data_IF_837327509164
#
_entry.id   IF_837327509164
#
_cell.length_a   1.000
_cell.length_b   1.000
_cell.length_c   1.000
_cell.angle_alpha   90.00
_cell.angle_beta   90.00
_cell.angle_gamma   90.00
#
_symmetry.space_group_name_H-M   'P 1'
#
loop_
_entity.id
_entity.type
_entity.pdbx_description
1 polymer ?
#
# COMPACT_ATOMS: atom_id res chain seq x y z
N UNK A 1 31.99 6.15 59.23
CA UNK A 1 31.52 4.89 59.17
C UNK A 1 30.48 4.98 58.17
N UNK A 2 29.75 5.11 56.76
CA UNK A 2 28.57 5.57 56.31
C UNK A 2 29.17 5.44 54.10
N UNK A 3 30.02 4.49 53.92
CA UNK A 3 30.17 4.05 52.55
C UNK A 3 29.11 2.88 52.47
N UNK A 4 27.75 2.43 52.10
CA UNK A 4 26.97 1.79 52.30
C UNK A 4 25.11 2.05 51.60
N UNK A 5 25.67 2.58 50.27
CA UNK A 5 23.90 2.53 49.90
C UNK A 5 23.71 3.24 47.96
N UNK A 6 24.80 3.08 47.84
CA UNK A 6 24.97 3.15 46.34
C UNK A 6 25.50 2.54 46.03
N UNK A 7 25.44 0.93 46.06
CA UNK A 7 25.86 -0.09 45.09
C UNK A 7 25.35 0.18 43.79
N UNK A 8 25.55 0.73 42.83
CA UNK A 8 25.05 0.01 41.48
C UNK A 8 24.16 -0.89 41.57
N UNK A 9 23.31 -1.74 41.03
CA UNK A 9 22.58 -2.70 40.90
C UNK A 9 23.07 -3.50 40.07
N UNK A 10 23.55 -4.68 40.47
CA UNK A 10 24.40 -5.90 39.18
C UNK A 10 23.36 -5.88 37.77
N UNK A 11 24.13 -6.21 36.96
CA UNK A 11 23.02 -6.59 36.09
C UNK A 11 22.01 -7.77 36.29
N UNK A 12 22.32 -9.02 37.23
CA UNK A 12 22.03 -9.91 37.70
C UNK A 12 20.42 -9.49 38.84
N UNK A 13 20.89 -8.47 39.39
CA UNK A 13 19.51 -8.20 39.95
C UNK A 13 18.45 -7.60 39.57
N UNK A 14 19.11 -6.64 38.63
CA UNK A 14 17.95 -5.86 37.65
C UNK A 14 17.47 -7.03 36.92
N UNK A 15 17.91 -8.08 35.81
CA UNK A 15 17.36 -8.97 35.85
C UNK A 15 16.59 -9.91 36.54
N UNK A 16 16.64 -10.49 37.41
CA UNK A 16 15.78 -11.03 39.18
C UNK A 16 14.91 -10.08 39.31
N UNK A 17 14.94 -8.73 39.38
CA UNK A 17 13.81 -7.66 39.77
C UNK A 17 12.43 -7.91 38.45
N UNK A 18 12.86 -7.95 37.24
CA UNK A 18 12.10 -7.83 36.22
C UNK A 18 11.30 -9.36 36.36
N UNK A 19 12.41 -10.40 36.64
CA UNK A 19 11.29 -11.55 36.36
C UNK A 19 10.62 -11.52 37.81
N UNK A 20 10.68 -10.98 38.60
CA UNK A 20 10.02 -11.08 39.88
C UNK A 20 8.48 -10.37 39.68
N UNK A 21 8.55 -9.07 38.78
CA UNK A 21 7.43 -8.54 38.59
C UNK A 21 6.62 -9.34 37.37
N UNK A 22 7.07 -9.82 36.31
CA UNK A 22 6.08 -10.76 35.79
C UNK A 22 5.70 -11.46 35.70
N UNK A 23 6.24 -12.43 36.79
CA UNK A 23 5.66 -13.47 37.59
C UNK A 23 4.48 -12.97 38.91
N UNK A 24 4.64 -11.97 39.26
CA UNK A 24 3.48 -11.29 39.90
C UNK A 24 2.61 -10.86 39.34
N UNK A 25 2.48 -10.46 38.41
CA UNK A 25 1.78 -9.62 37.64
C UNK A 25 0.63 -10.58 36.69
N UNK A 26 1.18 -12.17 36.34
CA UNK A 26 0.80 -13.08 35.93
C UNK A 26 -0.80 -13.66 36.49
N UNK A 27 -1.15 -13.10 37.32
CA UNK A 27 -2.52 -12.94 38.02
C UNK A 27 -3.72 -12.98 36.95
N UNK A 28 -4.40 -14.19 36.28
CA UNK A 28 -5.21 -14.41 35.49
C UNK A 28 -6.80 -13.49 35.97
N UNK A 29 -6.61 -11.91 35.60
CA UNK A 29 -8.21 -11.58 36.33
C UNK A 29 -9.36 -12.10 35.63
N UNK A 30 -10.19 -13.30 35.65
CA UNK A 30 -11.20 -13.94 35.50
C UNK A 30 -12.24 -13.91 36.72
N UNK A 31 -13.29 -12.91 36.61
CA UNK A 31 -14.63 -13.13 36.79
C UNK A 31 -14.68 -12.93 38.30
N UNK A 32 -15.32 -11.36 38.39
CA UNK A 32 -16.77 -11.33 39.19
C UNK A 32 -16.88 -10.80 40.20
N UNK A 33 -18.10 -9.15 39.92
CA UNK A 33 -18.97 -8.72 41.20
C UNK A 33 -19.30 -7.24 41.01
N UNK A 34 -20.54 -7.04 40.50
CA UNK A 34 -21.63 -6.35 40.71
C UNK A 34 -21.76 -5.15 41.77
N UNK A 35 -21.14 -4.11 41.86
CA UNK A 35 -21.64 -3.27 42.53
C UNK A 35 -21.91 -1.39 41.92
N UNK A 36 -23.11 -1.51 42.18
CA UNK A 36 -23.64 -0.09 41.89
C UNK A 36 -23.31 0.87 40.99
N UNK A 37 -24.21 1.30 39.74
CA UNK A 37 -23.88 2.68 39.27
C UNK A 37 -24.50 4.06 40.25
N UNK A 38 -23.39 4.91 40.12
CA UNK A 38 -23.79 5.87 40.94
C UNK A 38 -22.91 7.08 39.63
N UNK A 39 -23.62 8.05 39.04
CA UNK A 39 -23.12 8.59 37.88
C UNK A 39 -22.11 9.74 38.63
N UNK A 40 -20.93 9.49 38.78
CA UNK A 40 -20.15 11.15 39.27
C UNK A 40 -19.58 11.78 37.70
N UNK A 41 -19.68 12.71 37.82
CA UNK A 41 -19.61 13.52 36.93
C UNK A 41 -18.34 13.61 35.63
N UNK A 42 -18.44 13.88 34.53
CA UNK A 42 -17.52 13.61 33.41
C UNK A 42 -15.78 14.32 33.88
N UNK A 43 -15.23 13.71 34.04
CA UNK A 43 -13.19 14.44 34.10
C UNK A 43 -13.46 14.69 32.58
N UNK A 44 -13.66 16.12 32.92
CA UNK A 44 -12.83 17.22 31.51
C UNK A 44 -11.71 16.14 30.88
N UNK A 45 -11.73 15.81 29.49
CA UNK A 45 -10.51 15.17 28.32
C UNK A 45 -10.12 16.58 28.76
N UNK A 46 -8.56 15.85 29.48
CA UNK A 46 -7.31 16.85 29.13
C UNK A 46 -6.77 16.86 27.69
N UNK A 47 -7.44 18.16 27.07
CA UNK A 47 -7.15 18.19 25.46
C UNK A 47 -5.61 17.40 24.87
N UNK A 48 -5.84 16.44 24.05
CA UNK A 48 -4.97 15.65 23.27
C UNK A 48 -3.89 16.70 22.57
N UNK A 49 -2.94 16.70 22.56
CA UNK A 49 -2.33 17.62 21.60
C UNK A 49 -3.21 17.24 20.32
N UNK A 50 -3.48 18.33 19.51
CA UNK A 50 -4.03 17.80 18.25
C UNK A 50 -2.75 18.65 17.56
N UNK A 51 -2.47 17.21 17.14
CA UNK A 51 -1.11 17.49 15.94
C UNK A 51 -2.21 17.85 14.78
N UNK A 52 -1.70 19.37 14.31
CA UNK A 52 -2.38 19.80 12.95
C UNK A 52 -1.19 19.22 11.88
N UNK A 53 -1.17 18.44 11.19
CA UNK A 53 -0.43 18.09 10.17
C UNK A 53 0.21 19.65 9.49
N UNK A 54 1.27 19.80 9.21
CA UNK A 54 1.59 20.35 8.22
C UNK A 54 1.51 20.01 7.13
N UNK A 55 1.06 20.92 5.70
CA UNK A 55 1.03 20.75 4.68
C UNK A 55 2.23 19.90 3.94
N UNK A 56 2.77 18.51 4.16
CA UNK A 56 3.21 17.92 2.94
C UNK A 56 2.95 18.75 1.54
N UNK A 57 4.21 19.15 1.31
CA UNK A 57 4.27 19.84 0.02
C UNK A 57 4.07 18.59 -0.95
N UNK A 58 3.01 18.56 -1.49
CA UNK A 58 2.26 18.02 -2.86
C UNK A 58 4.11 17.85 -3.68
N UNK A 59 4.38 16.60 -3.60
CA UNK A 59 5.29 16.04 -4.63
C UNK A 59 4.53 15.93 -6.09
N UNK A 60 5.28 17.04 -6.76
CA UNK A 60 4.34 17.06 -7.91
C UNK A 60 4.79 16.13 -9.05
N UNK A 61 5.50 14.76 -8.40
CA UNK A 61 5.77 14.11 -9.38
C UNK A 61 4.89 12.76 -9.06
N UNK A 62 3.80 12.50 -8.22
CA UNK A 62 3.13 11.60 -7.45
C UNK A 62 1.75 11.75 -8.97
N UNK A 63 1.87 11.56 -9.64
CA UNK A 63 0.31 11.19 -10.61
C UNK A 63 -0.54 10.45 -10.18
N UNK A 64 -1.50 11.48 -9.29
CA UNK A 64 -2.62 10.54 -9.24
C UNK A 64 -4.12 10.61 -10.09
N UNK A 65 -3.67 9.25 -10.86
CA UNK A 65 -4.67 9.01 -11.86
C UNK A 65 -6.19 8.59 -11.91
N UNK A 66 -6.77 9.30 -10.69
CA UNK A 66 -8.32 9.34 -10.68
C UNK A 66 -8.76 9.33 -11.38
N UNK A 67 -8.48 10.33 -12.21
CA UNK A 67 -9.74 11.27 -13.02
C UNK A 67 -9.72 10.07 -14.46
N UNK A 68 -10.96 9.81 -15.20
CA UNK A 68 -10.88 9.29 -16.27
C UNK A 68 -10.85 10.13 -17.54
N UNK A 69 -9.95 9.81 -18.34
CA UNK A 69 -9.55 10.77 -19.29
C UNK A 69 -10.54 10.01 -20.33
N UNK A 70 -11.87 10.60 -21.00
CA UNK A 70 -12.73 9.84 -22.04
C UNK A 70 -12.24 10.42 -23.01
N UNK A 71 -11.06 11.67 -23.86
CA UNK A 71 -10.34 11.56 -25.07
C UNK A 71 -9.40 11.08 -24.66
N UNK A 72 -8.41 9.83 -25.34
CA UNK A 72 -7.03 9.96 -26.00
C UNK A 72 -6.67 10.94 -26.96
N UNK A 73 -7.09 12.22 -26.52
CA UNK A 73 -7.12 13.37 -27.54
C UNK A 73 -5.66 13.91 -28.51
N UNK A 74 -4.80 12.98 -28.43
CA UNK A 74 -3.65 13.01 -28.94
C UNK A 74 -2.73 11.37 -28.74
N UNK A 75 -3.29 10.93 -28.99
CA UNK A 75 -2.54 9.67 -29.14
C UNK A 75 -1.55 9.60 -30.80
N UNK A 76 -0.47 10.25 -31.20
CA UNK A 76 0.13 10.28 -32.04
C UNK A 76 0.52 8.75 -32.54
N UNK A 77 -0.33 8.56 -33.44
CA UNK A 77 -0.22 6.89 -33.80
C UNK A 77 1.36 7.40 -35.05
N UNK A 78 1.94 6.72 -34.51
CA UNK A 78 3.33 6.69 -35.32
C UNK A 78 2.83 5.75 -36.54
N UNK A 79 2.74 6.51 -37.45
CA UNK A 79 2.58 5.84 -38.53
C UNK A 79 4.08 5.70 -39.56
N UNK A 80 4.07 4.46 -39.38
CA UNK A 80 5.80 4.79 -39.85
C UNK A 80 5.88 5.42 -41.58
N UNK A 81 6.18 5.92 -42.00
CA UNK A 81 6.51 7.23 -43.19
C UNK A 81 7.07 5.84 -43.49
N UNK A 82 6.18 4.67 -44.39
CA UNK A 82 6.24 4.05 -45.34
C UNK A 82 7.81 4.77 -45.96
N UNK A 83 8.61 4.01 -45.93
CA UNK A 83 10.10 4.31 -46.57
C UNK A 83 9.65 4.22 -48.37
N UNK A 84 10.10 4.95 -49.12
CA UNK A 84 9.67 4.90 -50.51
C UNK A 84 9.64 3.84 -51.44
N UNK A 85 8.52 2.96 -51.35
CA UNK A 85 8.77 1.86 -52.11
C UNK A 85 8.92 2.03 -53.68
N UNK A 86 9.93 0.71 -54.44
CA UNK A 86 10.64 1.28 -55.36
C UNK A 86 9.67 1.15 -56.14
N UNK A 87 9.27 2.36 -57.01
CA UNK A 87 8.88 3.20 -57.93
C UNK A 87 8.12 1.82 -58.71
N UNK A 88 6.96 1.23 -58.56
CA UNK A 88 6.19 0.17 -59.44
C UNK A 88 5.67 0.80 -61.01
N UNK A 89 6.11 -0.02 -61.21
CA UNK A 89 5.74 0.52 -62.68
C UNK A 89 4.51 0.52 -62.95
N UNK A 90 3.99 1.32 -64.19
CA UNK A 90 2.49 1.94 -63.92
C UNK A 90 1.41 0.85 -64.64
N UNK A 91 0.80 0.45 -62.78
CA UNK A 91 -0.46 -0.07 -62.78
C UNK A 91 -1.83 0.76 -63.54
N UNK A 92 -2.17 -0.01 -64.67
CA UNK A 92 -3.22 0.09 -65.11
C UNK A 92 -4.15 -0.38 -64.38
N UNK A 93 -4.72 0.03 -63.41
CA UNK A 93 -5.79 -0.05 -62.12
C UNK A 93 -7.34 -0.71 -63.17
N UNK A 94 -7.39 -1.61 -62.74
CA UNK A 94 -8.70 -2.45 -63.77
C UNK A 94 -9.94 -1.44 -63.66
N UNK A 95 -10.76 -0.87 -64.86
CA UNK A 95 -12.29 0.03 -64.63
C UNK A 95 -13.09 -1.08 -63.68
N UNK A 96 -13.60 -0.55 -62.78
CA UNK A 96 -13.92 -0.93 -61.95
C UNK A 96 -15.40 -1.24 -62.28
N UNK A 97 -15.59 -2.93 -62.47
CA UNK A 97 -16.61 -3.11 -63.57
C UNK A 97 -17.48 -3.05 -62.15
N UNK A 98 -18.95 -2.75 -62.81
CA UNK A 98 -20.14 -2.20 -61.90
C UNK A 98 -20.81 -3.75 -61.27
N UNK A 99 -20.10 -3.07 -59.99
CA UNK A 99 -20.34 -4.38 -59.31
C UNK A 99 -21.97 -3.58 -58.24
N UNK A 100 -22.88 -4.47 -58.42
CA UNK A 100 -24.29 -3.46 -58.22
C UNK A 100 -24.29 -3.16 -56.42
N UNK A 101 -24.59 -1.61 -56.31
CA UNK A 101 -24.36 -1.59 -54.50
C UNK A 101 -24.85 -2.82 -54.12
N UNK A 102 -24.20 -3.05 -53.03
CA UNK A 102 -24.60 -4.15 -51.83
C UNK A 102 -25.81 -2.90 -50.94
N UNK A 103 -26.75 -3.95 -50.34
CA UNK A 103 -28.25 -3.33 -49.94
C UNK A 103 -27.29 -2.72 -49.14
N UNK A 104 -27.77 -1.55 -48.56
CA UNK A 104 -27.56 -0.47 -47.03
C UNK A 104 -28.08 -1.60 -46.11
N UNK A 105 -26.71 -1.50 -45.56
CA UNK A 105 -26.06 -2.56 -44.70
C UNK A 105 -26.82 -1.63 -43.25
N UNK A 106 -27.78 -2.05 -42.52
CA UNK A 106 -28.26 -1.77 -41.64
C UNK A 106 -27.54 -1.76 -40.42
N UNK A 107 -27.40 -0.29 -39.81
CA UNK A 107 -26.26 0.31 -38.69
C UNK A 107 -26.90 -0.17 -37.31
N UNK A 108 -27.81 -1.23 -37.52
CA UNK A 108 -28.03 -2.12 -35.66
C UNK A 108 -26.97 -3.57 -36.10
N UNK A 109 -26.28 -3.64 -37.37
CA UNK A 109 -25.22 -5.14 -37.48
C UNK A 109 -23.94 -4.00 -36.23
N UNK A 110 -23.73 -5.15 -35.03
CA UNK A 110 -23.33 -4.22 -34.51
C UNK A 110 -20.84 -4.20 -34.94
N UNK A 111 -20.42 -3.08 -34.61
CA UNK A 111 -19.02 -3.34 -35.03
C UNK A 111 -18.04 -4.41 -35.32
N UNK A 112 -18.58 -5.33 -34.16
CA UNK A 112 -17.83 -6.39 -33.95
C UNK A 112 -18.56 -7.80 -33.79
N UNK A 113 -18.17 -8.50 -34.72
CA UNK A 113 -18.71 -10.11 -35.05
C UNK A 113 -19.83 -10.83 -33.44
N UNK A 114 -20.74 -10.93 -33.66
CA UNK A 114 -20.58 -11.96 -32.44
C UNK A 114 -19.94 -13.21 -31.65
N UNK A 115 -19.02 -13.92 -32.25
CA UNK A 115 -18.43 -14.41 -31.99
C UNK A 115 -16.54 -13.80 -31.16
N UNK A 116 -16.63 -12.76 -31.84
CA UNK A 116 -15.13 -12.01 -30.99
C UNK A 116 -15.84 -11.34 -30.13
N UNK A 117 -17.18 -11.00 -29.66
CA UNK A 117 -17.98 -10.16 -28.92
C UNK A 117 -18.07 -11.16 -27.83
N UNK A 118 -18.09 -12.59 -27.95
CA UNK A 118 -18.43 -13.71 -27.15
C UNK A 118 -17.01 -13.66 -26.50
N UNK A 119 -15.76 -13.84 -27.27
CA UNK A 119 -14.35 -14.13 -27.09
C UNK A 119 -14.09 -13.10 -25.55
N UNK A 120 -14.20 -11.39 -26.27
CA UNK A 120 -13.98 -10.79 -25.61
C UNK A 120 -14.26 -11.14 -24.11
N UNK A 121 -15.99 -10.90 -23.97
CA UNK A 121 -16.39 -11.04 -22.49
C UNK A 121 -16.12 -11.90 -22.08
N UNK A 122 -15.65 -13.75 -22.05
CA UNK A 122 -15.24 -14.65 -22.22
C UNK A 122 -13.76 -14.82 -21.15
N UNK A 123 -13.19 -13.41 -21.72
CA UNK A 123 -11.51 -13.17 -21.27
C UNK A 123 -12.04 -12.74 -20.26
N UNK A 124 -12.68 -11.75 -20.37
CA UNK A 124 -13.24 -10.39 -19.30
C UNK A 124 -13.83 -11.15 -18.20
N UNK A 125 -14.26 -12.35 -18.59
CA UNK A 125 -14.88 -12.69 -17.04
C UNK A 125 -13.88 -13.90 -16.56
N UNK A 126 -12.93 -14.85 -17.41
CA UNK A 126 -12.07 -15.77 -16.90
C UNK A 126 -10.82 -14.81 -15.85
N UNK A 127 -11.00 -13.38 -16.34
CA UNK A 127 -9.81 -12.45 -15.58
C UNK A 127 -10.47 -11.88 -14.26
N UNK A 128 -11.83 -11.51 -14.33
CA UNK A 128 -12.67 -11.11 -13.69
C UNK A 128 -12.60 -12.56 -11.92
N UNK A 129 -12.74 -13.28 -12.86
CA UNK A 129 -12.67 -14.64 -11.89
C UNK A 129 -11.70 -14.97 -11.02
N UNK A 130 -10.24 -15.24 -11.99
CA UNK A 130 -9.16 -14.52 -11.19
C UNK A 130 -8.53 -13.69 -10.49
N UNK A 131 -9.04 -12.38 -10.50
CA UNK A 131 -9.07 -11.50 -9.55
C UNK A 131 -10.09 -11.71 -8.00
N UNK A 132 -10.92 -12.20 -7.84
CA UNK A 132 -11.86 -12.79 -7.26
C UNK A 132 -11.34 -13.72 -6.55
N UNK A 133 -10.43 -14.62 -6.59
CA UNK A 133 -9.79 -15.48 -5.79
C UNK A 133 -9.10 -14.90 -5.20
N UNK A 134 -8.89 -15.41 -3.97
CA UNK A 134 -8.19 -16.49 -3.50
C UNK A 134 -9.56 -17.24 -2.34
N UNK A 135 -9.56 -17.85 -2.45
CA UNK A 135 -9.98 -19.23 -1.43
C UNK A 135 -10.54 -18.86 -0.30
N UNK A 136 -11.84 -19.19 0.31
CA UNK A 136 -12.71 -18.29 1.26
C UNK A 136 -11.74 -18.26 2.51
N UNK A 137 -11.28 -17.27 2.94
CA UNK A 137 -10.94 -16.47 3.88
C UNK A 137 -9.09 -16.15 3.94
N UNK A 138 -8.56 -16.34 1.97
CA UNK A 138 -7.04 -15.77 2.40
C UNK A 138 -7.62 -14.68 1.43
N UNK A 139 -6.96 -13.20 2.00
CA UNK A 139 -6.81 -12.03 0.97
C UNK A 139 -5.92 -11.78 0.08
N UNK A 140 -6.00 -11.30 -0.47
CA UNK A 140 -3.98 -10.60 -1.26
C UNK A 140 -3.68 -10.20 -0.39
N UNK A 141 -4.00 -9.72 0.76
CA UNK A 141 -3.22 -9.09 1.68
C UNK A 141 -2.35 -10.42 2.44
N UNK A 142 -3.21 -10.82 2.91
CA UNK A 142 -2.75 -12.33 3.52
C UNK A 142 -1.33 -12.78 2.47
N UNK A 143 -1.50 -12.94 1.49
CA UNK A 143 -0.62 -13.24 0.34
C UNK A 143 0.37 -12.20 0.37
N UNK A 144 0.51 -11.30 0.06
CA UNK A 144 1.41 -9.83 -0.02
C UNK A 144 2.03 -9.86 1.76
N UNK A 145 1.45 -9.83 2.44
CA UNK A 145 1.75 -10.18 4.03
C UNK A 145 3.06 -11.85 4.73
N UNK A 146 2.29 -12.54 3.52
CA UNK A 146 2.87 -13.49 3.84
C UNK A 146 4.81 -13.38 2.69
N UNK A 147 3.91 -12.77 1.40
CA UNK A 147 6.04 -12.37 0.97
C UNK A 147 6.71 -11.12 1.70
N UNK A 148 6.05 -9.89 2.28
CA UNK A 148 6.60 -8.82 2.82
C UNK A 148 7.60 -9.14 3.72
N UNK A 149 6.99 -10.16 4.85
CA UNK A 149 7.74 -10.24 6.11
C UNK A 149 9.17 -11.12 5.93
N UNK A 150 9.19 -11.62 5.26
CA UNK A 150 11.28 -12.42 5.10
C UNK A 150 11.53 -10.93 4.95
N UNK A 151 10.92 -9.95 3.72
CA UNK A 151 11.84 -8.96 3.38
C UNK A 151 12.25 -7.82 4.33
N UNK A 152 10.96 -7.66 5.03
CA UNK A 152 11.35 -6.78 6.16
C UNK A 152 11.86 -6.50 6.85
N UNK A 153 11.68 -8.74 7.40
CA UNK A 153 12.74 -8.82 8.43
C UNK A 153 14.21 -8.45 8.25
N UNK A 154 15.04 -9.06 7.28
CA UNK A 154 16.06 -8.78 6.88
C UNK A 154 16.56 -7.47 6.06
N UNK A 155 15.64 -6.39 6.21
CA UNK A 155 15.87 -5.18 6.14
C UNK A 155 16.10 -4.61 7.49
N UNK A 156 15.00 -4.87 8.01
CA UNK A 156 15.43 -4.66 9.87
C UNK A 156 16.14 -5.04 10.49
N UNK A 157 16.82 -6.91 10.19
CA UNK A 157 18.34 -7.22 11.28
C UNK A 157 19.30 -6.48 10.84
N UNK A 158 19.00 -5.74 9.13
CA UNK A 158 20.59 -5.13 8.59
C UNK A 158 20.31 -3.50 8.99
N UNK A 159 19.19 -3.15 9.35
CA UNK A 159 19.92 -1.32 9.25
C UNK A 159 18.94 -1.17 10.69
N UNK A 160 18.49 -1.64 11.42
CA UNK A 160 17.50 -1.82 12.90
C UNK A 160 19.07 -0.84 13.87
N UNK A 161 20.35 -1.60 13.56
CA UNK A 161 21.12 -1.38 14.71
C UNK A 161 21.77 0.00 14.32
N UNK A 162 21.72 0.66 13.59
CA UNK A 162 22.14 1.40 13.09
C UNK A 162 20.82 2.66 13.57
N UNK A 163 19.61 2.79 13.11
CA UNK A 163 18.90 3.48 13.38
C UNK A 163 19.00 3.92 14.83
N UNK A 164 18.76 2.63 15.33
CA UNK A 164 19.22 2.79 17.41
C UNK A 164 20.11 3.50 17.61
N UNK A 165 21.20 3.07 16.95
CA UNK A 165 22.64 3.94 17.57
C UNK A 165 22.38 5.23 17.10
N UNK A 166 21.96 5.83 16.17
CA UNK A 166 21.53 7.32 15.63
C UNK A 166 21.00 7.72 16.77
N UNK A 167 19.67 7.05 17.09
CA UNK A 167 18.76 7.90 17.80
C UNK A 167 19.54 8.08 19.40
N UNK A 168 19.82 6.49 20.16
CA UNK A 168 20.63 6.59 21.15
C UNK A 168 21.77 7.82 21.62
N UNK A 169 22.61 7.97 20.43
CA UNK A 169 23.58 8.88 20.20
C UNK A 169 22.93 10.59 20.49
N UNK A 170 21.63 10.44 19.55
CA UNK A 170 20.67 11.80 19.75
C UNK A 170 20.56 12.02 21.27
N UNK A 171 19.47 10.91 21.78
CA UNK A 171 18.73 10.88 23.32
C UNK A 171 20.19 11.16 24.20
N UNK A 172 21.51 11.02 24.04
CA UNK A 172 22.26 11.16 25.05
C UNK A 172 23.00 12.70 25.02
N UNK A 173 23.08 12.87 23.83
CA UNK A 173 23.66 14.26 23.61
C UNK A 173 22.26 15.57 23.96
N UNK A 174 21.34 15.08 23.93
CA UNK A 174 20.01 15.81 24.65
C UNK A 174 20.03 15.81 26.27
N UNK A 175 20.62 14.84 26.68
CA UNK A 175 20.54 14.36 28.16
C UNK A 175 22.17 15.56 28.97
N UNK A 176 22.61 15.12 28.34
CA UNK A 176 23.95 15.90 28.09
C UNK A 176 24.33 17.35 28.17
N UNK A 177 23.33 17.86 27.39
CA UNK A 177 22.72 18.88 27.15
C UNK A 177 21.73 19.42 28.27
N UNK A 178 20.99 18.77 28.39
CA UNK A 178 20.08 19.28 29.98
C UNK A 178 20.61 18.86 31.35
N UNK A 179 21.31 18.32 31.57
CA UNK A 179 21.76 18.27 32.85
C UNK A 179 23.29 19.26 33.18
N UNK A 180 23.82 19.86 32.24
CA UNK A 180 24.33 21.17 32.46
C UNK A 180 23.65 22.51 33.22
N UNK A 181 22.73 22.24 33.64
CA UNK A 181 22.17 23.76 34.18
C UNK A 181 21.80 23.51 35.53
#
# INVERSE_FOLDING_TARGET
MSDQTSQEPTMEEILASIRRIISEDDVPAEEGAAAEAEPEPAPVEAAAPVFEPEPEEEDDGVLELTERVETLGDLDVYTPTVSEEPAAAPYVAPEPEYVPEPPPVSANEGLVGAIAASAAASAFGQLSAAIQMPADGRTLEDVVRELLRPLLKQWLDSNLPQIVQATVDREVERIARGQVR
#
